data_IF_695074941419
#
_entry.id   IF_695074941419
#
_cell.length_a   1.000
_cell.length_b   1.000
_cell.length_c   1.000
_cell.angle_alpha   90.00
_cell.angle_beta   90.00
_cell.angle_gamma   90.00
#
_symmetry.space_group_name_H-M   'P 1'
#
loop_
_entity.id
_entity.type
_entity.pdbx_description
1 polymer ?
2 non-polymer ?
3 non-polymer ?
4 water ?
#
# COMPACT_ATOMS: atom_id res chain seq x y z
N UNK A 10 7.20 -14.03 -21.70
CA UNK A 10 8.58 -13.63 -22.13
C UNK A 10 9.60 -13.98 -21.04
N UNK A 11 10.40 -15.00 -21.31
CA UNK A 11 11.35 -15.52 -20.33
C UNK A 11 12.76 -15.05 -20.64
N UNK A 12 13.25 -14.08 -19.86
CA UNK A 12 14.59 -13.51 -20.06
C UNK A 12 15.66 -14.59 -19.99
N UNK A 13 16.72 -14.45 -20.80
CA UNK A 13 17.76 -15.47 -20.78
C UNK A 13 18.36 -15.68 -19.40
N UNK A 14 18.45 -16.94 -19.00
CA UNK A 14 18.93 -17.29 -17.65
C UNK A 14 20.40 -16.96 -17.49
N UNK A 15 20.72 -16.09 -16.51
CA UNK A 15 22.12 -15.72 -16.30
C UNK A 15 22.98 -16.93 -15.88
N UNK A 16 24.23 -16.98 -16.36
CA UNK A 16 25.13 -18.12 -16.10
C UNK A 16 25.31 -18.47 -14.62
N UNK A 17 25.18 -17.47 -13.73
CA UNK A 17 25.43 -17.69 -12.31
C UNK A 17 24.24 -18.31 -11.57
N UNK A 18 23.11 -18.41 -12.25
CA UNK A 18 21.87 -18.90 -11.62
C UNK A 18 21.65 -20.38 -11.93
N UNK A 19 21.66 -21.23 -10.89
CA UNK A 19 21.47 -22.66 -11.14
C UNK A 19 20.03 -23.04 -11.50
N UNK A 20 19.87 -23.95 -12.45
CA UNK A 20 18.51 -24.30 -12.92
C UNK A 20 17.55 -24.80 -11.84
N UNK A 21 18.06 -25.45 -10.79
CA UNK A 21 17.17 -25.97 -9.73
C UNK A 21 16.46 -24.86 -8.95
N UNK A 22 16.95 -23.62 -9.04
CA UNK A 22 16.31 -22.50 -8.35
C UNK A 22 15.30 -21.75 -9.22
N UNK A 23 15.11 -22.19 -10.47
CA UNK A 23 14.24 -21.48 -11.38
C UNK A 23 12.75 -21.83 -11.19
N UNK A 24 11.96 -20.79 -10.92
CA UNK A 24 10.50 -20.88 -10.82
C UNK A 24 9.95 -19.64 -11.46
N UNK A 25 9.31 -19.82 -12.63
CA UNK A 25 8.94 -18.68 -13.48
C UNK A 25 7.64 -17.99 -13.07
N UNK A 26 7.69 -17.40 -11.89
CA UNK A 26 6.56 -16.66 -11.36
C UNK A 26 6.49 -15.27 -12.02
N UNK A 27 5.30 -14.88 -12.43
CA UNK A 27 5.07 -13.57 -13.03
C UNK A 27 4.30 -12.67 -12.07
N UNK A 28 4.99 -11.72 -11.43
CA UNK A 28 4.33 -10.86 -10.42
C UNK A 28 3.21 -9.97 -10.95
N UNK A 29 3.14 -9.77 -12.29
CA UNK A 29 2.08 -8.98 -12.87
C UNK A 29 0.90 -9.79 -13.40
N UNK A 30 1.08 -11.10 -13.52
CA UNK A 30 0.01 -11.99 -13.98
C UNK A 30 0.23 -13.42 -13.48
N UNK A 31 0.17 -13.61 -12.15
CA UNK A 31 0.46 -14.94 -11.59
C UNK A 31 -0.59 -15.97 -12.00
N UNK A 32 -0.17 -17.23 -12.13
CA UNK A 32 -1.09 -18.33 -12.46
C UNK A 32 -2.21 -18.40 -11.44
N UNK A 33 -3.45 -18.65 -11.88
CA UNK A 33 -4.59 -18.80 -10.93
C UNK A 33 -4.78 -17.61 -9.98
N UNK A 34 -4.45 -16.42 -10.49
CA UNK A 34 -4.91 -15.15 -9.93
C UNK A 34 -6.41 -15.23 -9.64
N UNK A 35 -7.12 -16.06 -10.42
CA UNK A 35 -8.55 -16.28 -10.23
C UNK A 35 -8.94 -16.81 -8.84
N UNK A 36 -8.01 -17.50 -8.17
CA UNK A 36 -8.27 -18.02 -6.82
C UNK A 36 -8.09 -16.97 -5.72
N UNK A 37 -7.67 -15.76 -6.10
CA UNK A 37 -7.34 -14.70 -5.13
C UNK A 37 -5.88 -14.35 -5.25
N UNK A 38 -5.55 -13.07 -5.17
CA UNK A 38 -4.16 -12.68 -5.40
C UNK A 38 -3.19 -13.19 -4.33
N UNK A 39 -3.56 -13.09 -3.05
CA UNK A 39 -2.69 -13.64 -2.00
C UNK A 39 -2.45 -15.13 -2.20
N UNK A 40 -3.51 -15.88 -2.56
CA UNK A 40 -3.37 -17.30 -2.81
C UNK A 40 -2.42 -17.57 -3.98
N UNK A 41 -2.49 -16.69 -4.97
CA UNK A 41 -1.67 -16.84 -6.18
C UNK A 41 -0.19 -16.67 -5.85
N UNK A 42 0.11 -15.73 -4.95
CA UNK A 42 1.50 -15.49 -4.54
C UNK A 42 1.94 -16.60 -3.61
N UNK A 43 1.00 -17.13 -2.81
CA UNK A 43 1.36 -18.13 -1.81
C UNK A 43 1.81 -19.48 -2.40
N UNK A 44 1.66 -19.65 -3.72
CA UNK A 44 2.24 -20.79 -4.46
C UNK A 44 3.76 -20.83 -4.23
N UNK A 45 4.34 -19.65 -3.97
CA UNK A 45 5.77 -19.55 -3.77
C UNK A 45 6.22 -20.17 -2.45
N UNK A 46 5.25 -20.49 -1.59
CA UNK A 46 5.52 -21.07 -0.28
C UNK A 46 5.10 -22.53 -0.18
N UNK A 47 4.80 -23.14 -1.32
CA UNK A 47 4.61 -24.61 -1.36
C UNK A 47 5.93 -25.33 -1.04
N UNK A 48 5.82 -26.57 -0.55
CA UNK A 48 6.98 -27.23 0.05
C UNK A 48 8.11 -27.57 -0.92
N UNK A 49 7.81 -27.59 -2.23
CA UNK A 49 8.80 -27.90 -3.25
C UNK A 49 9.55 -26.65 -3.73
N UNK A 50 9.20 -25.50 -3.15
CA UNK A 50 9.80 -24.22 -3.58
C UNK A 50 10.85 -23.76 -2.58
N UNK A 51 12.09 -23.51 -3.06
CA UNK A 51 13.16 -23.02 -2.18
C UNK A 51 12.84 -21.64 -1.61
N UNK A 52 13.61 -21.26 -0.60
CA UNK A 52 13.44 -20.00 0.13
C UNK A 52 13.75 -18.82 -0.80
N UNK A 53 14.61 -19.06 -1.80
CA UNK A 53 15.04 -18.01 -2.70
C UNK A 53 15.06 -18.62 -4.09
N UNK A 54 14.31 -18.03 -4.99
CA UNK A 54 14.19 -18.59 -6.35
C UNK A 54 14.47 -17.51 -7.39
N UNK A 55 14.72 -17.95 -8.62
CA UNK A 55 14.90 -17.04 -9.76
C UNK A 55 13.74 -17.21 -10.72
N UNK A 56 13.12 -16.11 -11.11
CA UNK A 56 12.15 -16.13 -12.21
C UNK A 56 12.76 -15.50 -13.44
N UNK A 57 12.47 -16.10 -14.60
CA UNK A 57 12.89 -15.50 -15.86
C UNK A 57 11.88 -14.48 -16.39
N UNK A 58 10.74 -14.33 -15.70
CA UNK A 58 9.77 -13.31 -16.07
C UNK A 58 10.26 -11.91 -15.79
N UNK A 59 9.73 -10.92 -16.52
CA UNK A 59 9.86 -9.49 -16.20
C UNK A 59 11.30 -8.99 -16.09
N UNK A 60 12.12 -9.47 -17.01
CA UNK A 60 13.53 -9.13 -17.07
C UNK A 60 14.44 -10.10 -16.36
N UNK A 61 13.88 -10.95 -15.49
CA UNK A 61 14.65 -11.89 -14.71
C UNK A 61 14.99 -11.28 -13.37
N UNK A 62 14.65 -11.97 -12.27
CA UNK A 62 14.95 -11.45 -10.95
C UNK A 62 14.81 -12.53 -9.91
N UNK A 63 15.46 -12.33 -8.76
CA UNK A 63 15.29 -13.22 -7.62
C UNK A 63 13.97 -12.91 -6.96
N UNK A 64 13.44 -13.90 -6.24
CA UNK A 64 12.30 -13.69 -5.31
C UNK A 64 12.62 -14.42 -4.01
N UNK A 65 12.64 -13.67 -2.90
CA UNK A 65 12.68 -14.26 -1.55
C UNK A 65 11.23 -14.65 -1.20
N UNK A 66 11.02 -15.89 -0.76
CA UNK A 66 9.65 -16.40 -0.62
C UNK A 66 9.21 -16.57 0.83
N UNK A 67 10.14 -16.36 1.75
CA UNK A 67 9.88 -16.58 3.18
C UNK A 67 10.17 -15.33 4.00
N UNK A 68 9.39 -15.13 5.06
CA UNK A 68 9.53 -13.94 5.88
C UNK A 68 10.93 -13.72 6.46
N UNK A 69 11.61 -14.80 6.85
CA UNK A 69 12.95 -14.65 7.39
C UNK A 69 13.84 -13.93 6.41
N UNK A 70 13.82 -14.35 5.13
CA UNK A 70 14.74 -13.78 4.15
C UNK A 70 14.29 -12.41 3.72
N UNK A 71 12.99 -12.22 3.62
CA UNK A 71 12.44 -10.92 3.24
C UNK A 71 12.87 -9.88 4.28
N UNK A 72 12.69 -10.22 5.55
CA UNK A 72 13.10 -9.28 6.63
C UNK A 72 14.60 -9.01 6.58
N UNK A 73 15.39 -10.08 6.44
CA UNK A 73 16.85 -9.93 6.42
C UNK A 73 17.34 -9.02 5.31
N UNK A 74 16.81 -9.22 4.10
CA UNK A 74 17.24 -8.41 2.98
C UNK A 74 16.86 -6.93 3.18
N UNK A 75 15.69 -6.68 3.75
CA UNK A 75 15.29 -5.29 4.06
C UNK A 75 16.15 -4.65 5.13
N UNK A 76 16.68 -5.45 6.03
CA UNK A 76 17.61 -4.94 7.07
C UNK A 76 19.00 -4.68 6.49
N UNK A 77 19.38 -5.44 5.46
CA UNK A 77 20.74 -5.37 4.92
C UNK A 77 20.79 -4.39 3.74
N UNK A 78 20.65 -3.11 4.05
CA UNK A 78 20.58 -2.09 3.01
C UNK A 78 21.92 -1.93 2.29
N UNK A 79 23.01 -2.38 2.91
CA UNK A 79 24.33 -2.24 2.27
C UNK A 79 24.45 -3.13 1.03
N UNK A 80 23.83 -4.32 1.07
CA UNK A 80 23.84 -5.22 -0.07
C UNK A 80 22.60 -5.05 -0.95
N UNK A 81 21.47 -4.67 -0.32
CA UNK A 81 20.19 -4.64 -1.03
C UNK A 81 19.72 -3.20 -1.08
N UNK A 82 20.06 -2.55 -2.19
CA UNK A 82 19.86 -1.11 -2.37
C UNK A 82 18.49 -0.72 -2.90
N UNK A 83 18.00 0.44 -2.47
CA UNK A 83 16.73 0.98 -2.98
C UNK A 83 16.88 1.84 -4.23
N UNK A 84 18.09 1.90 -4.79
CA UNK A 84 18.34 2.70 -5.97
C UNK A 84 17.43 2.27 -7.13
N UNK A 85 17.15 0.97 -7.20
CA UNK A 85 16.24 0.43 -8.20
C UNK A 85 15.24 -0.49 -7.51
N UNK A 86 14.14 0.09 -6.96
CA UNK A 86 13.25 -0.71 -6.12
C UNK A 86 12.10 -1.42 -6.84
N UNK A 87 11.92 -1.13 -8.13
CA UNK A 87 10.79 -1.71 -8.85
C UNK A 87 11.23 -2.68 -9.93
N UNK A 88 10.49 -3.77 -10.04
CA UNK A 88 10.61 -4.68 -11.14
C UNK A 88 9.44 -4.41 -12.08
N UNK A 89 9.74 -4.19 -13.37
CA UNK A 89 11.09 -4.22 -13.91
C UNK A 89 11.76 -2.83 -13.95
N UNK A 95 11.24 7.64 -15.01
CA UNK A 95 11.05 9.04 -14.63
C UNK A 95 10.76 9.19 -13.13
N UNK A 96 10.80 8.08 -12.40
CA UNK A 96 10.47 8.07 -10.97
C UNK A 96 11.56 8.75 -10.15
N UNK A 97 11.16 9.73 -9.33
CA UNK A 97 12.11 10.50 -8.52
C UNK A 97 11.56 10.91 -7.16
N UNK A 98 10.54 10.21 -6.66
CA UNK A 98 9.97 10.57 -5.36
C UNK A 98 10.96 10.31 -4.21
N UNK A 99 10.86 11.13 -3.16
CA UNK A 99 11.74 11.05 -1.99
C UNK A 99 10.91 10.59 -0.77
N UNK A 100 11.46 9.70 0.09
CA UNK A 100 12.83 9.17 0.09
C UNK A 100 12.98 7.73 -0.42
N UNK A 101 12.08 7.33 -1.32
CA UNK A 101 12.00 5.95 -1.86
C UNK A 101 13.31 5.38 -2.33
N UNK A 102 13.98 6.12 -3.21
CA UNK A 102 15.14 5.61 -3.95
C UNK A 102 16.47 5.82 -3.23
N UNK A 103 16.40 6.40 -2.04
CA UNK A 103 17.58 6.69 -1.24
C UNK A 103 17.91 5.54 -0.26
N UNK A 104 19.20 5.32 -0.02
CA UNK A 104 19.64 4.42 1.04
C UNK A 104 20.01 5.25 2.27
N UNK A 106 22.35 8.99 5.98
CA UNK A 106 22.21 10.26 6.71
C UNK A 106 21.10 11.15 6.15
N UNK A 107 21.00 11.20 4.81
CA UNK A 107 19.94 11.98 4.18
C UNK A 107 18.60 11.28 4.39
N UNK A 108 18.56 10.00 4.08
CA UNK A 108 17.35 9.21 4.31
C UNK A 108 16.76 9.48 5.69
N UNK A 109 17.60 9.41 6.72
CA UNK A 109 17.14 9.59 8.09
C UNK A 109 16.51 10.96 8.32
N UNK A 110 17.10 12.00 7.73
CA UNK A 110 16.58 13.35 7.95
C UNK A 110 15.26 13.57 7.21
N UNK A 111 15.17 13.03 5.99
CA UNK A 111 13.94 13.15 5.20
C UNK A 111 12.80 12.42 5.91
N UNK A 112 13.09 11.23 6.44
CA UNK A 112 12.07 10.47 7.21
C UNK A 112 11.65 11.18 8.48
N UNK A 113 12.60 11.82 9.14
CA UNK A 113 12.31 12.57 10.34
C UNK A 113 11.32 13.69 9.99
N UNK A 114 11.57 14.35 8.86
CA UNK A 114 10.71 15.45 8.42
C UNK A 114 9.34 14.91 8.02
N UNK A 115 9.31 13.80 7.29
CA UNK A 115 8.01 13.20 6.96
C UNK A 115 7.23 12.77 8.22
N UNK A 116 7.92 12.19 9.21
CA UNK A 116 7.27 11.83 10.47
C UNK A 116 6.63 13.01 11.19
N UNK A 117 7.20 14.19 11.02
CA UNK A 117 6.63 15.40 11.57
C UNK A 117 5.23 15.66 11.01
N UNK A 118 4.99 15.24 9.76
CA UNK A 118 3.72 15.58 9.13
C UNK A 118 2.68 14.47 9.11
N UNK A 119 3.10 13.21 9.28
CA UNK A 119 2.16 12.07 9.28
C UNK A 119 2.33 11.13 10.48
N UNK A 120 3.13 11.54 11.45
CA UNK A 120 3.30 10.79 12.68
C UNK A 120 2.06 10.71 13.56
N UNK A 121 2.13 9.86 14.57
CA UNK A 121 1.01 9.63 15.48
C UNK A 121 0.30 10.90 16.02
N UNK A 122 1.07 11.92 16.47
CA UNK A 122 0.35 13.06 17.01
C UNK A 122 -0.52 13.74 15.95
N UNK A 123 -0.02 13.80 14.72
CA UNK A 123 -0.83 14.35 13.62
C UNK A 123 -2.08 13.48 13.38
N UNK A 124 -1.90 12.17 13.32
CA UNK A 124 -3.02 11.26 13.06
C UNK A 124 -4.05 11.37 14.18
N UNK A 125 -3.55 11.44 15.42
CA UNK A 125 -4.48 11.62 16.53
C UNK A 125 -5.35 12.88 16.39
N UNK A 126 -4.76 13.99 15.96
CA UNK A 126 -5.48 15.25 15.79
C UNK A 126 -6.48 15.17 14.63
N UNK A 127 -6.10 14.42 13.59
CA UNK A 127 -6.92 14.26 12.41
C UNK A 127 -8.06 13.28 12.56
N UNK A 128 -8.03 12.42 13.58
CA UNK A 128 -8.93 11.27 13.60
C UNK A 128 -10.42 11.58 13.41
N UNK A 129 -10.91 12.57 14.16
CA UNK A 129 -12.31 12.93 14.09
C UNK A 129 -12.71 13.46 12.69
N UNK A 130 -11.80 14.17 12.04
CA UNK A 130 -12.06 14.66 10.66
C UNK A 130 -12.17 13.50 9.66
N UNK A 131 -11.31 12.50 9.86
CA UNK A 131 -11.39 11.24 9.11
C UNK A 131 -12.74 10.57 9.31
N UNK A 132 -13.19 10.46 10.57
CA UNK A 132 -14.51 9.93 10.87
C UNK A 132 -15.64 10.70 10.18
N UNK A 133 -15.56 12.03 10.18
CA UNK A 133 -16.63 12.83 9.60
C UNK A 133 -16.70 12.62 8.09
N UNK A 134 -15.53 12.45 7.46
CA UNK A 134 -15.48 12.12 6.04
C UNK A 134 -16.07 10.75 5.73
N UNK A 135 -15.63 9.74 6.49
CA UNK A 135 -16.18 8.39 6.37
C UNK A 135 -17.70 8.37 6.51
N UNK A 136 -18.19 9.07 7.53
CA UNK A 136 -19.62 9.17 7.79
C UNK A 136 -20.38 9.74 6.59
N UNK A 137 -19.87 10.84 6.04
CA UNK A 137 -20.48 11.51 4.89
C UNK A 137 -20.56 10.60 3.66
N UNK A 138 -19.46 9.91 3.37
CA UNK A 138 -19.43 8.97 2.27
C UNK A 138 -20.42 7.81 2.47
N UNK A 139 -20.42 7.21 3.66
CA UNK A 139 -21.26 6.05 3.91
C UNK A 139 -22.74 6.46 3.86
N UNK A 140 -23.07 7.59 4.49
CA UNK A 140 -24.45 8.08 4.51
C UNK A 140 -24.95 8.35 3.09
N UNK A 141 -24.07 8.84 2.22
CA UNK A 141 -24.43 9.09 0.83
C UNK A 141 -24.79 7.79 0.08
N UNK A 142 -24.18 6.67 0.47
CA UNK A 142 -24.40 5.38 -0.20
C UNK A 142 -25.55 4.59 0.42
N UNK A 143 -25.68 4.74 1.73
CA UNK A 143 -26.55 3.90 2.56
C UNK A 143 -27.98 3.67 2.02
N UNK A 144 -28.69 4.74 1.63
CA UNK A 144 -30.07 4.46 1.20
C UNK A 144 -30.22 3.77 -0.16
N UNK A 145 -29.13 3.65 -0.92
CA UNK A 145 -29.16 3.03 -2.25
C UNK A 145 -29.26 1.51 -2.22
N UNK A 146 -28.78 0.89 -1.13
CA UNK A 146 -28.77 -0.58 -1.04
C UNK A 146 -27.76 -1.29 -1.93
N UNK A 147 -26.84 -0.54 -2.53
CA UNK A 147 -25.79 -1.11 -3.36
C UNK A 147 -24.72 -0.05 -3.62
N UNK A 148 -23.53 -0.53 -3.94
CA UNK A 148 -22.45 0.34 -4.43
C UNK A 148 -21.36 -0.54 -5.01
N UNK A 149 -20.48 0.06 -5.79
CA UNK A 149 -19.19 -0.54 -6.02
C UNK A 149 -18.28 0.11 -4.99
N UNK A 150 -17.96 -0.66 -3.94
CA UNK A 150 -17.24 -0.12 -2.80
C UNK A 150 -15.93 0.54 -3.26
N UNK A 151 -15.23 -0.13 -4.17
CA UNK A 151 -13.91 0.33 -4.58
C UNK A 151 -14.00 1.71 -5.23
N UNK A 152 -14.96 1.88 -6.13
CA UNK A 152 -15.19 3.17 -6.78
C UNK A 152 -15.89 4.24 -5.91
N UNK A 153 -16.85 3.81 -5.10
CA UNK A 153 -17.79 4.75 -4.48
C UNK A 153 -17.39 5.17 -3.06
N UNK A 154 -16.60 4.33 -2.39
CA UNK A 154 -16.10 4.69 -1.06
C UNK A 154 -14.58 4.77 -1.06
N UNK A 155 -13.92 3.72 -1.55
CA UNK A 155 -12.48 3.60 -1.37
C UNK A 155 -11.70 4.65 -2.17
N UNK A 156 -12.00 4.80 -3.46
CA UNK A 156 -11.25 5.79 -4.26
C UNK A 156 -11.38 7.24 -3.75
N UNK A 157 -12.60 7.68 -3.34
CA UNK A 157 -12.66 9.08 -2.89
C UNK A 157 -12.05 9.38 -1.51
N UNK A 158 -11.84 8.35 -0.70
CA UNK A 158 -11.50 8.53 0.70
C UNK A 158 -10.03 8.99 0.91
N UNK A 159 -9.02 8.20 0.48
CA UNK A 159 -7.67 8.65 0.82
C UNK A 159 -7.25 9.97 0.20
N UNK A 160 -7.72 10.27 -1.01
CA UNK A 160 -7.37 11.55 -1.65
C UNK A 160 -7.94 12.70 -0.81
N UNK A 161 -9.14 12.51 -0.27
CA UNK A 161 -9.74 13.54 0.58
C UNK A 161 -8.99 13.71 1.88
N UNK A 162 -8.51 12.60 2.42
CA UNK A 162 -7.68 12.66 3.63
C UNK A 162 -6.38 13.41 3.34
N UNK A 163 -5.79 13.19 2.17
CA UNK A 163 -4.57 13.94 1.83
C UNK A 163 -4.83 15.46 1.76
N UNK A 164 -5.98 15.87 1.22
CA UNK A 164 -6.28 17.28 1.11
C UNK A 164 -6.42 17.92 2.49
N UNK A 165 -6.96 17.15 3.45
CA UNK A 165 -7.07 17.60 4.84
C UNK A 165 -5.66 17.75 5.43
N UNK A 166 -4.87 16.68 5.31
CA UNK A 166 -3.50 16.66 5.81
C UNK A 166 -2.67 17.82 5.24
N UNK A 167 -2.86 18.10 3.95
CA UNK A 167 -2.00 19.06 3.24
C UNK A 167 -2.61 20.46 3.13
N UNK A 168 -3.78 20.66 3.73
CA UNK A 168 -4.48 21.94 3.69
C UNK A 168 -4.76 22.43 2.28
N UNK A 169 -5.27 21.54 1.43
CA UNK A 169 -5.53 21.89 0.05
C UNK A 169 -7.04 21.90 -0.18
N UNK A 170 -7.52 22.75 -1.10
CA UNK A 170 -8.98 22.89 -1.21
C UNK A 170 -9.64 21.72 -1.93
N UNK A 171 -10.90 21.45 -1.57
CA UNK A 171 -11.68 20.36 -2.16
C UNK A 171 -11.82 20.48 -3.68
N UNK A 172 -11.87 21.72 -4.18
CA UNK A 172 -12.04 21.95 -5.61
C UNK A 172 -10.87 21.42 -6.42
N UNK A 173 -9.71 21.20 -5.78
CA UNK A 173 -8.52 20.70 -6.48
C UNK A 173 -8.53 19.19 -6.66
N UNK A 174 -9.48 18.50 -6.04
CA UNK A 174 -9.49 17.02 -6.02
C UNK A 174 -9.56 16.36 -7.41
N UNK A 175 -10.54 16.77 -8.26
CA UNK A 175 -10.62 16.05 -9.54
C UNK A 175 -9.34 16.05 -10.38
N UNK A 176 -8.67 17.21 -10.44
CA UNK A 176 -7.45 17.30 -11.21
C UNK A 176 -6.32 16.52 -10.55
N UNK A 177 -6.17 16.64 -9.23
CA UNK A 177 -5.08 15.95 -8.56
C UNK A 177 -5.27 14.42 -8.66
N UNK A 178 -6.53 13.99 -8.47
CA UNK A 178 -6.89 12.58 -8.57
C UNK A 178 -6.60 12.08 -9.99
N UNK A 179 -6.89 12.91 -10.98
CA UNK A 179 -6.59 12.52 -12.35
C UNK A 179 -5.09 12.24 -12.55
N UNK A 180 -4.26 13.16 -12.03
CA UNK A 180 -2.83 13.04 -12.20
C UNK A 180 -2.30 11.78 -11.54
N UNK A 181 -2.72 11.54 -10.29
CA UNK A 181 -2.25 10.34 -9.59
C UNK A 181 -2.78 9.05 -10.25
N UNK A 182 -4.03 9.10 -10.73
CA UNK A 182 -4.56 8.00 -11.54
C UNK A 182 -3.70 7.72 -12.79
N UNK A 183 -3.14 8.75 -13.42
CA UNK A 183 -2.33 8.53 -14.65
C UNK A 183 -0.99 7.89 -14.32
N UNK A 184 -0.50 8.13 -13.11
CA UNK A 184 0.77 7.54 -12.70
C UNK A 184 0.70 6.03 -12.49
N UNK A 185 -0.46 5.53 -12.08
CA UNK A 185 -0.62 4.11 -11.79
C UNK A 185 -1.54 3.34 -12.76
N UNK A 186 -2.48 4.05 -13.40
CA UNK A 186 -3.46 3.43 -14.31
C UNK A 186 -3.74 4.34 -15.52
N UNK A 187 -2.70 4.62 -16.31
CA UNK A 187 -2.84 5.60 -17.39
C UNK A 187 -3.93 5.26 -18.39
N UNK A 188 -4.70 6.27 -18.79
CA UNK A 188 -5.66 6.13 -19.89
C UNK A 188 -5.02 6.44 -21.24
N UNK A 189 -3.79 6.93 -21.20
CA UNK A 189 -3.04 7.28 -22.41
C UNK A 189 -2.86 8.77 -22.66
N UNK A 190 -3.58 9.60 -21.92
CA UNK A 190 -3.53 11.05 -22.15
C UNK A 190 -2.20 11.66 -21.75
N UNK A 191 -1.55 11.02 -20.77
CA UNK A 191 -0.32 11.51 -20.17
C UNK A 191 0.66 10.35 -19.97
N UNK A 192 1.93 10.61 -20.29
CA UNK A 192 2.97 9.66 -19.87
C UNK A 192 3.17 9.80 -18.37
N UNK A 193 3.87 8.82 -17.78
CA UNK A 193 4.21 8.94 -16.37
C UNK A 193 4.95 10.26 -16.12
N UNK A 194 5.91 10.56 -16.99
CA UNK A 194 6.74 11.77 -16.83
C UNK A 194 5.90 13.03 -16.88
N UNK A 195 4.95 13.07 -17.82
CA UNK A 195 4.02 14.19 -17.96
C UNK A 195 3.11 14.35 -16.73
N UNK A 196 2.61 13.23 -16.20
CA UNK A 196 1.74 13.28 -15.03
C UNK A 196 2.53 13.78 -13.82
N UNK A 197 3.73 13.25 -13.67
CA UNK A 197 4.62 13.67 -12.59
C UNK A 197 4.93 15.17 -12.66
N UNK A 198 5.29 15.63 -13.84
CA UNK A 198 5.61 17.05 -14.01
C UNK A 198 4.42 17.96 -13.75
N UNK A 199 3.22 17.53 -14.15
CA UNK A 199 2.01 18.30 -13.85
C UNK A 199 1.71 18.33 -12.35
N UNK A 200 2.00 17.22 -11.65
CA UNK A 200 1.90 17.21 -10.19
C UNK A 200 2.85 18.26 -9.60
N UNK A 201 4.06 18.29 -10.13
CA UNK A 201 5.06 19.27 -9.71
C UNK A 201 4.66 20.70 -10.05
N UNK A 202 4.09 20.91 -11.24
CA UNK A 202 3.54 22.22 -11.64
C UNK A 202 2.48 22.71 -10.64
N UNK A 203 1.72 21.76 -10.08
CA UNK A 203 0.70 22.08 -9.09
C UNK A 203 1.31 22.41 -7.73
N UNK A 204 2.23 21.56 -7.29
CA UNK A 204 2.83 21.69 -5.96
C UNK A 204 3.81 22.86 -5.82
N UNK A 205 4.56 23.18 -6.88
CA UNK A 205 5.65 24.18 -6.77
C UNK A 205 5.18 25.57 -6.26
N UNK A 206 4.12 26.14 -6.86
CA UNK A 206 3.60 27.44 -6.38
C UNK A 206 3.18 27.40 -4.92
N UNK A 207 2.51 26.31 -4.53
CA UNK A 207 2.01 26.15 -3.18
C UNK A 207 3.16 26.03 -2.17
N UNK A 208 4.18 25.25 -2.52
CA UNK A 208 5.35 25.08 -1.65
C UNK A 208 6.07 26.43 -1.44
N UNK A 209 6.24 27.18 -2.53
CA UNK A 209 6.88 28.51 -2.51
C UNK A 209 6.09 29.48 -1.64
N UNK A 210 4.78 29.50 -1.84
CA UNK A 210 3.87 30.34 -1.07
C UNK A 210 3.99 30.04 0.44
N UNK A 211 4.00 28.76 0.80
CA UNK A 211 4.00 28.36 2.21
C UNK A 211 5.37 28.36 2.85
N UNK A 212 6.41 28.45 2.02
CA UNK A 212 7.77 28.68 2.48
C UNK A 212 7.82 30.03 3.19
N UNK A 213 7.23 31.04 2.54
CA UNK A 213 7.24 32.40 3.05
C UNK A 213 6.13 32.69 4.06
N UNK A 214 4.95 32.14 3.82
CA UNK A 214 3.83 32.29 4.74
C UNK A 214 3.28 30.93 5.13
N UNK A 215 3.92 30.25 6.11
CA UNK A 215 3.52 28.89 6.49
C UNK A 215 2.28 28.78 7.39
N UNK A 216 1.55 27.69 7.24
CA UNK A 216 0.58 27.23 8.23
C UNK A 216 1.13 26.04 9.01
N UNK A 217 0.24 25.19 9.49
CA UNK A 217 0.62 23.97 10.24
C UNK A 217 0.26 22.70 9.45
N UNK A 218 -0.11 22.89 8.20
CA UNK A 218 -0.38 21.78 7.28
C UNK A 218 0.92 21.09 6.87
N UNK A 219 0.78 19.90 6.27
CA UNK A 219 1.92 19.09 5.85
C UNK A 219 2.85 19.77 4.85
N UNK A 220 2.29 20.50 3.88
CA UNK A 220 3.13 21.15 2.88
C UNK A 220 3.92 22.31 3.54
N UNK A 221 3.27 23.05 4.42
CA UNK A 221 3.97 24.13 5.15
C UNK A 221 5.16 23.57 5.92
N UNK A 222 4.94 22.45 6.59
CA UNK A 222 5.97 21.83 7.43
C UNK A 222 7.11 21.27 6.59
N UNK A 223 6.77 20.59 5.50
CA UNK A 223 7.79 20.15 4.55
C UNK A 223 8.60 21.31 3.97
N UNK A 224 7.91 22.35 3.49
CA UNK A 224 8.56 23.46 2.78
C UNK A 224 9.53 24.24 3.65
N UNK A 225 9.33 24.18 4.96
CA UNK A 225 10.21 24.86 5.90
C UNK A 225 11.23 23.98 6.60
N UNK A 226 11.33 22.72 6.14
CA UNK A 226 12.29 21.77 6.68
C UNK A 226 13.74 22.12 6.37
N UNK A 227 14.65 21.42 7.06
CA UNK A 227 16.10 21.57 6.91
C UNK A 227 16.75 20.23 6.53
N UNK A 228 17.78 20.27 5.67
CA UNK A 228 18.52 19.08 5.24
C UNK A 228 20.01 19.41 5.23
N UNK A 229 20.81 18.59 5.92
CA UNK A 229 22.26 18.81 6.02
C UNK A 229 22.66 20.21 6.50
N UNK A 230 21.88 20.74 7.43
CA UNK A 230 22.13 22.09 7.96
C UNK A 230 21.64 23.26 7.12
N UNK A 231 21.04 22.99 5.95
CA UNK A 231 20.51 24.06 5.09
C UNK A 231 19.02 23.84 4.75
N UNK A 232 18.34 24.88 4.21
CA UNK A 232 16.91 24.72 3.92
C UNK A 232 16.65 23.66 2.86
N UNK A 233 15.56 22.93 3.04
CA UNK A 233 15.15 21.97 2.02
C UNK A 233 14.96 22.74 0.71
N UNK A 234 15.36 22.14 -0.41
CA UNK A 234 15.21 22.82 -1.69
C UNK A 234 13.80 22.59 -2.23
N UNK A 235 13.38 23.42 -3.18
CA UNK A 235 12.06 23.26 -3.77
C UNK A 235 11.94 21.91 -4.50
N UNK A 236 13.03 21.49 -5.14
CA UNK A 236 13.06 20.18 -5.79
C UNK A 236 12.87 19.05 -4.75
N UNK A 237 13.56 19.15 -3.62
CA UNK A 237 13.44 18.13 -2.56
C UNK A 237 12.04 18.11 -1.96
N UNK A 238 11.46 19.29 -1.76
CA UNK A 238 10.15 19.43 -1.12
C UNK A 238 9.03 18.88 -2.01
N UNK A 239 9.07 19.17 -3.32
CA UNK A 239 8.03 18.67 -4.23
C UNK A 239 8.09 17.15 -4.33
N UNK A 240 9.32 16.61 -4.35
CA UNK A 240 9.51 15.17 -4.47
C UNK A 240 9.04 14.43 -3.21
N UNK A 241 9.19 15.07 -2.03
CA UNK A 241 8.66 14.52 -0.76
C UNK A 241 7.14 14.60 -0.73
N UNK A 242 6.60 15.78 -1.08
CA UNK A 242 5.14 15.98 -1.08
C UNK A 242 4.48 15.02 -2.06
N UNK A 243 5.12 14.82 -3.20
CA UNK A 243 4.61 13.88 -4.20
C UNK A 243 4.47 12.49 -3.62
N UNK A 244 5.48 12.03 -2.88
CA UNK A 244 5.41 10.69 -2.30
C UNK A 244 4.38 10.60 -1.19
N UNK A 245 4.26 11.64 -0.38
CA UNK A 245 3.24 11.66 0.66
C UNK A 245 1.84 11.57 0.07
N UNK A 246 1.66 12.16 -1.11
CA UNK A 246 0.40 12.04 -1.83
C UNK A 246 0.18 10.63 -2.40
N UNK A 247 1.10 10.17 -3.23
CA UNK A 247 0.84 8.90 -3.93
C UNK A 247 0.94 7.67 -3.05
N UNK A 248 1.76 7.74 -2.00
CA UNK A 248 2.01 6.56 -1.15
C UNK A 248 0.77 6.06 -0.45
N UNK A 249 -0.18 6.96 -0.19
CA UNK A 249 -1.36 6.60 0.58
C UNK A 249 -2.63 6.39 -0.21
N UNK A 250 -2.54 6.36 -1.54
CA UNK A 250 -3.74 6.20 -2.36
C UNK A 250 -4.05 4.75 -2.72
N UNK A 251 -3.33 4.18 -3.70
CA UNK A 251 -3.69 2.82 -4.15
C UNK A 251 -3.54 1.78 -3.06
N UNK A 252 -2.55 1.93 -2.18
CA UNK A 252 -2.43 1.01 -1.03
C UNK A 252 -3.71 1.00 -0.19
N UNK A 253 -4.20 2.16 0.22
CA UNK A 253 -5.42 2.19 1.05
C UNK A 253 -6.68 1.78 0.29
N UNK A 254 -6.81 2.25 -0.95
CA UNK A 254 -7.98 1.88 -1.76
C UNK A 254 -8.07 0.38 -1.86
N UNK A 255 -6.96 -0.25 -2.23
CA UNK A 255 -6.99 -1.68 -2.49
C UNK A 255 -7.11 -2.46 -1.21
N UNK A 256 -6.44 -2.01 -0.16
CA UNK A 256 -6.53 -2.73 1.11
C UNK A 256 -7.94 -2.70 1.70
N UNK A 257 -8.58 -1.55 1.70
CA UNK A 257 -9.96 -1.42 2.14
C UNK A 257 -10.81 -2.38 1.33
N UNK A 258 -10.57 -2.44 0.02
CA UNK A 258 -11.36 -3.33 -0.82
C UNK A 258 -11.17 -4.80 -0.47
N UNK A 259 -9.92 -5.25 -0.26
CA UNK A 259 -9.73 -6.64 0.18
C UNK A 259 -10.49 -6.93 1.48
N UNK A 260 -10.43 -5.99 2.42
CA UNK A 260 -11.02 -6.19 3.75
C UNK A 260 -12.54 -6.29 3.64
N UNK A 261 -13.13 -5.41 2.84
CA UNK A 261 -14.58 -5.40 2.68
C UNK A 261 -15.08 -6.60 1.89
N UNK A 262 -14.31 -7.03 0.90
CA UNK A 262 -14.63 -8.25 0.18
C UNK A 262 -14.71 -9.41 1.18
N UNK A 263 -13.70 -9.52 2.04
CA UNK A 263 -13.68 -10.58 3.04
C UNK A 263 -14.90 -10.51 3.98
N UNK A 264 -15.14 -9.32 4.54
CA UNK A 264 -16.29 -9.13 5.46
C UNK A 264 -17.61 -9.42 4.78
N UNK A 265 -17.72 -9.08 3.50
CA UNK A 265 -18.93 -9.41 2.73
C UNK A 265 -19.13 -10.91 2.58
N UNK A 266 -18.05 -11.66 2.42
CA UNK A 266 -18.12 -13.09 2.15
C UNK A 266 -18.11 -13.94 3.42
N UNK A 267 -17.81 -13.32 4.56
CA UNK A 267 -17.72 -14.04 5.87
C UNK A 267 -18.63 -13.44 6.94
N UNK A 268 -19.91 -13.84 6.96
CA UNK A 268 -20.85 -13.24 7.90
C UNK A 268 -20.45 -13.50 9.35
N UNK A 269 -19.80 -14.64 9.62
CA UNK A 269 -19.39 -14.96 11.00
C UNK A 269 -18.33 -13.98 11.51
N UNK A 270 -17.36 -13.64 10.65
CA UNK A 270 -16.37 -12.63 11.03
C UNK A 270 -16.98 -11.24 11.16
N UNK A 271 -17.87 -10.90 10.23
CA UNK A 271 -18.60 -9.63 10.29
C UNK A 271 -19.39 -9.50 11.61
N UNK A 272 -20.09 -10.58 11.95
CA UNK A 272 -20.90 -10.63 13.17
C UNK A 272 -20.04 -10.46 14.44
N UNK A 273 -18.84 -11.03 14.40
CA UNK A 273 -17.90 -10.86 15.52
C UNK A 273 -17.62 -9.37 15.77
N UNK A 274 -17.39 -8.60 14.71
CA UNK A 274 -17.11 -7.18 14.88
C UNK A 274 -18.33 -6.31 15.19
N UNK A 275 -19.50 -6.75 14.77
CA UNK A 275 -20.76 -6.10 15.13
C UNK A 275 -21.02 -6.33 16.62
N UNK A 276 -20.82 -7.56 17.08
CA UNK A 276 -21.05 -7.89 18.48
C UNK A 276 -20.00 -7.30 19.42
N UNK A 277 -18.74 -7.30 18.98
CA UNK A 277 -17.61 -6.82 19.79
C UNK A 277 -16.80 -5.76 19.04
N UNK A 278 -17.31 -4.52 18.95
CA UNK A 278 -16.58 -3.48 18.21
C UNK A 278 -15.23 -3.16 18.79
N UNK A 279 -15.00 -3.46 20.06
CA UNK A 279 -13.68 -3.25 20.68
C UNK A 279 -12.58 -4.10 20.02
N UNK A 280 -12.96 -5.14 19.28
CA UNK A 280 -11.99 -6.01 18.61
C UNK A 280 -11.58 -5.44 17.26
N UNK A 281 -12.24 -4.35 16.84
CA UNK A 281 -11.92 -3.81 15.50
C UNK A 281 -10.42 -3.44 15.30
N UNK A 282 -9.77 -2.78 16.29
CA UNK A 282 -8.30 -2.56 16.09
C UNK A 282 -7.46 -3.84 15.90
N UNK A 283 -7.74 -4.87 16.68
CA UNK A 283 -7.05 -6.14 16.49
C UNK A 283 -7.42 -6.78 15.15
N UNK A 284 -8.71 -6.70 14.78
CA UNK A 284 -9.16 -7.21 13.47
C UNK A 284 -8.40 -6.54 12.34
N UNK A 285 -8.24 -5.23 12.43
CA UNK A 285 -7.53 -4.54 11.37
C UNK A 285 -6.09 -5.03 11.20
N UNK A 286 -5.40 -5.32 12.30
CA UNK A 286 -4.06 -5.88 12.22
C UNK A 286 -4.07 -7.25 11.55
N UNK A 287 -5.01 -8.10 11.94
CA UNK A 287 -5.10 -9.42 11.30
C UNK A 287 -5.46 -9.31 9.82
N UNK A 288 -6.34 -8.37 9.45
CA UNK A 288 -6.63 -8.14 8.03
C UNK A 288 -5.41 -7.61 7.28
N UNK A 289 -4.65 -6.72 7.91
CA UNK A 289 -3.38 -6.26 7.30
C UNK A 289 -2.41 -7.41 6.99
N UNK A 290 -2.41 -8.43 7.85
CA UNK A 290 -1.59 -9.63 7.63
C UNK A 290 -2.15 -10.47 6.48
N UNK A 291 -3.43 -10.82 6.58
CA UNK A 291 -4.04 -11.75 5.63
C UNK A 291 -4.18 -11.15 4.21
N UNK A 292 -4.44 -9.85 4.12
CA UNK A 292 -4.67 -9.18 2.82
C UNK A 292 -3.57 -8.18 2.48
N UNK A 293 -2.37 -8.50 2.96
CA UNK A 293 -1.17 -7.75 2.63
C UNK A 293 -1.06 -7.67 1.10
N UNK A 294 -0.49 -6.58 0.59
CA UNK A 294 -0.65 -6.30 -0.85
C UNK A 294 0.53 -5.69 -1.60
N UNK A 295 1.59 -5.32 -0.90
CA UNK A 295 2.73 -4.68 -1.58
C UNK A 295 3.86 -5.67 -1.85
N UNK A 296 4.50 -5.51 -2.99
CA UNK A 296 5.66 -6.34 -3.34
C UNK A 296 6.73 -5.49 -4.05
N UNK A 297 7.60 -4.90 -3.23
CA UNK A 297 8.74 -4.08 -3.65
C UNK A 297 10.00 -4.92 -3.76
N UNK A 298 11.06 -4.26 -4.21
CA UNK A 298 12.32 -4.93 -4.39
C UNK A 298 13.53 -4.07 -4.11
N UNK A 299 14.69 -4.66 -4.37
CA UNK A 299 15.99 -4.00 -4.17
C UNK A 299 16.93 -4.46 -5.27
N UNK A 300 18.10 -3.82 -5.35
CA UNK A 300 19.10 -4.24 -6.34
C UNK A 300 20.41 -4.54 -5.59
N UNK A 301 21.12 -5.59 -6.02
CA UNK A 301 22.41 -5.96 -5.40
C UNK A 301 23.49 -4.91 -5.67
N UNK A 302 24.11 -4.42 -4.59
CA UNK A 302 25.22 -3.46 -4.71
C UNK A 302 26.56 -4.12 -5.04
N UNK A 303 26.66 -5.42 -4.76
CA UNK A 303 27.86 -6.20 -5.00
C UNK A 303 27.50 -7.68 -5.10
N UNK A 304 28.46 -8.48 -5.60
CA UNK A 304 28.33 -9.94 -5.50
C UNK A 304 28.18 -10.29 -4.02
N UNK A 305 27.28 -11.22 -3.70
CA UNK A 305 26.98 -11.51 -2.32
C UNK A 305 26.36 -12.90 -2.22
N UNK A 306 26.91 -13.74 -1.36
CA UNK A 306 26.29 -15.02 -1.08
C UNK A 306 25.29 -14.87 0.04
N UNK A 307 24.02 -15.19 -0.27
CA UNK A 307 22.91 -14.99 0.65
C UNK A 307 22.17 -16.32 0.84
N UNK A 308 22.19 -16.86 2.07
CA UNK A 308 21.55 -18.15 2.36
C UNK A 308 21.90 -19.25 1.33
N UNK A 309 23.18 -19.39 1.06
CA UNK A 309 23.68 -20.44 0.18
C UNK A 309 23.50 -20.19 -1.30
N UNK A 310 23.07 -18.97 -1.66
CA UNK A 310 22.79 -18.64 -3.07
C UNK A 310 23.69 -17.49 -3.52
N UNK A 311 24.37 -17.68 -4.66
CA UNK A 311 25.24 -16.63 -5.19
C UNK A 311 24.45 -15.57 -5.93
N UNK A 312 24.41 -14.35 -5.37
CA UNK A 312 23.78 -13.18 -5.99
C UNK A 312 24.86 -12.34 -6.64
N UNK A 313 24.56 -11.79 -7.79
CA UNK A 313 25.53 -11.01 -8.55
C UNK A 313 25.22 -9.51 -8.45
N UNK A 314 26.27 -8.69 -8.36
CA UNK A 314 26.10 -7.24 -8.44
C UNK A 314 25.14 -6.85 -9.57
N UNK A 315 24.10 -6.08 -9.24
CA UNK A 315 23.17 -5.59 -10.24
C UNK A 315 21.93 -6.45 -10.45
N UNK A 316 21.92 -7.67 -9.91
CA UNK A 316 20.72 -8.50 -9.93
C UNK A 316 19.63 -7.77 -9.18
N UNK A 317 18.40 -7.86 -9.68
CA UNK A 317 17.25 -7.36 -8.92
C UNK A 317 16.67 -8.50 -8.08
N UNK A 318 16.12 -8.15 -6.93
CA UNK A 318 15.48 -9.14 -6.06
C UNK A 318 14.14 -8.59 -5.59
N UNK A 319 13.10 -9.36 -5.82
CA UNK A 319 11.77 -9.01 -5.33
C UNK A 319 11.66 -9.54 -3.89
N UNK A 320 11.25 -8.65 -2.99
CA UNK A 320 11.17 -8.96 -1.53
C UNK A 320 9.75 -8.66 -1.11
N UNK A 321 8.84 -9.61 -1.38
CA UNK A 321 7.42 -9.23 -1.31
C UNK A 321 6.94 -9.02 0.13
N UNK A 322 6.63 -7.79 0.48
CA UNK A 322 6.08 -7.50 1.82
C UNK A 322 4.90 -8.43 2.14
N UNK A 323 4.06 -8.66 1.12
CA UNK A 323 2.89 -9.51 1.21
C UNK A 323 3.18 -10.88 1.82
N UNK A 324 4.31 -11.48 1.46
CA UNK A 324 4.55 -12.88 1.79
C UNK A 324 4.96 -13.16 3.23
N UNK A 325 5.58 -12.20 3.93
CA UNK A 325 6.07 -12.52 5.27
C UNK A 325 4.97 -13.03 6.19
N UNK A 326 3.82 -12.32 6.23
CA UNK A 326 2.73 -12.71 7.13
C UNK A 326 1.92 -13.90 6.67
N UNK A 327 2.05 -14.25 5.40
CA UNK A 327 1.38 -15.45 4.86
C UNK A 327 2.21 -16.73 5.07
N UNK A 328 3.45 -16.54 5.48
CA UNK A 328 4.39 -17.63 5.69
C UNK A 328 3.93 -18.44 6.89
N UNK A 329 3.69 -19.74 6.68
CA UNK A 329 3.27 -20.59 7.80
C UNK A 329 4.35 -20.70 8.90
N UNK A 330 5.60 -20.37 8.57
CA UNK A 330 6.69 -20.28 9.55
C UNK A 330 6.54 -19.07 10.47
N UNK A 331 5.73 -18.08 10.07
CA UNK A 331 5.49 -16.86 10.88
C UNK A 331 4.13 -16.88 11.58
N UNK A 332 3.13 -17.47 10.92
CA UNK A 332 1.78 -17.52 11.47
C UNK A 332 1.13 -18.84 11.10
N UNK A 333 0.62 -19.56 12.11
CA UNK A 333 -0.01 -20.85 11.86
C UNK A 333 -1.33 -20.69 11.13
N UNK A 334 -1.64 -21.65 10.23
CA UNK A 334 -2.83 -21.60 9.39
C UNK A 334 -2.95 -20.19 8.80
N UNK A 335 -1.95 -19.77 8.02
CA UNK A 335 -1.89 -18.37 7.60
C UNK A 335 -3.01 -17.88 6.71
N UNK A 336 -3.69 -18.77 5.98
CA UNK A 336 -4.81 -18.28 5.18
C UNK A 336 -6.11 -18.11 5.97
N UNK A 337 -6.13 -18.62 7.19
CA UNK A 337 -7.26 -18.43 8.06
C UNK A 337 -7.21 -17.05 8.71
N UNK A 338 -8.37 -16.39 8.79
CA UNK A 338 -8.48 -15.10 9.47
C UNK A 338 -8.95 -15.36 10.91
N UNK A 339 -8.11 -14.99 11.88
CA UNK A 339 -8.48 -15.08 13.29
C UNK A 339 -8.17 -13.79 14.02
N UNK A 340 -9.22 -13.06 14.36
CA UNK A 340 -9.08 -11.75 15.00
C UNK A 340 -8.48 -11.82 16.39
N UNK A 341 -8.41 -13.03 16.97
CA UNK A 341 -7.89 -13.23 18.31
C UNK A 341 -6.44 -13.74 18.35
N UNK A 342 -5.75 -13.78 17.20
CA UNK A 342 -4.37 -14.24 17.17
C UNK A 342 -3.54 -13.52 18.21
N UNK A 343 -2.77 -14.26 18.98
CA UNK A 343 -2.03 -13.64 20.06
C UNK A 343 -0.82 -12.86 19.55
N UNK A 344 -0.26 -13.31 18.42
CA UNK A 344 0.89 -12.66 17.81
C UNK A 344 0.66 -12.58 16.29
N UNK A 345 0.34 -11.39 15.82
CA UNK A 345 0.11 -11.19 14.38
C UNK A 345 1.42 -10.71 13.75
N UNK A 346 2.14 -11.60 13.10
CA UNK A 346 3.43 -11.30 12.49
C UNK A 346 3.24 -10.93 11.02
N UNK A 347 3.74 -9.78 10.61
CA UNK A 347 3.65 -9.36 9.19
C UNK A 347 4.66 -8.26 8.90
N UNK A 348 4.88 -8.01 7.60
CA UNK A 348 5.67 -6.87 7.12
C UNK A 348 4.82 -6.11 6.09
N UNK A 349 3.55 -5.94 6.40
CA UNK A 349 2.63 -5.31 5.45
C UNK A 349 3.00 -3.87 5.11
N UNK A 350 3.55 -3.17 6.10
CA UNK A 350 4.01 -1.82 5.90
C UNK A 350 5.53 -1.78 5.65
N UNK A 351 6.14 -2.93 5.37
CA UNK A 351 7.57 -2.96 5.13
C UNK A 351 8.36 -3.30 6.38
N UNK A 352 9.67 -3.11 6.27
CA UNK A 352 10.57 -3.48 7.34
C UNK A 352 11.88 -2.79 7.00
N UNK A 353 12.62 -2.39 8.04
CA UNK A 353 13.90 -1.77 7.79
C UNK A 353 13.75 -0.27 7.57
N UNK A 354 14.78 0.32 6.97
CA UNK A 354 14.93 1.77 6.96
C UNK A 354 13.84 2.52 6.18
N UNK A 355 13.16 1.82 5.25
CA UNK A 355 12.08 2.42 4.47
C UNK A 355 10.68 2.08 4.96
N UNK A 356 10.58 1.52 6.18
CA UNK A 356 9.28 1.26 6.80
C UNK A 356 8.25 2.38 6.55
N UNK A 357 7.06 1.99 6.11
CA UNK A 357 6.03 2.96 5.74
C UNK A 357 5.87 4.10 6.74
N UNK A 358 6.00 5.33 6.24
CA UNK A 358 5.80 6.52 7.06
C UNK A 358 4.33 6.80 7.32
N UNK A 359 3.47 6.28 6.44
CA UNK A 359 2.04 6.52 6.54
C UNK A 359 1.29 5.46 7.32
N UNK A 360 2.00 4.52 7.94
CA UNK A 360 1.32 3.38 8.61
C UNK A 360 0.31 3.79 9.70
N UNK A 361 0.58 4.87 10.44
CA UNK A 361 -0.33 5.28 11.50
C UNK A 361 -1.60 5.87 10.92
N UNK A 362 -1.44 6.71 9.89
CA UNK A 362 -2.60 7.27 9.20
C UNK A 362 -3.42 6.15 8.55
N UNK A 363 -2.72 5.17 7.94
CA UNK A 363 -3.43 4.10 7.23
C UNK A 363 -4.24 3.25 8.21
N UNK A 364 -3.65 2.89 9.34
CA UNK A 364 -4.41 2.14 10.33
C UNK A 364 -5.65 2.92 10.80
N UNK A 365 -5.50 4.22 11.00
CA UNK A 365 -6.62 5.03 11.48
C UNK A 365 -7.72 5.08 10.42
N UNK A 366 -7.34 5.23 9.14
CA UNK A 366 -8.32 5.19 8.04
C UNK A 366 -9.08 3.87 7.99
N UNK A 367 -8.37 2.76 8.18
CA UNK A 367 -8.95 1.42 8.14
C UNK A 367 -9.93 1.24 9.29
N UNK A 368 -9.47 1.53 10.49
CA UNK A 368 -10.29 1.33 11.70
C UNK A 368 -11.55 2.22 11.67
N UNK A 369 -11.36 3.49 11.32
CA UNK A 369 -12.50 4.41 11.19
C UNK A 369 -13.49 3.92 10.15
N UNK A 370 -12.97 3.41 9.02
CA UNK A 370 -13.84 2.92 7.97
C UNK A 370 -14.66 1.73 8.45
N UNK A 371 -13.98 0.75 9.04
CA UNK A 371 -14.67 -0.45 9.51
C UNK A 371 -15.68 -0.13 10.62
N UNK A 372 -15.28 0.72 11.57
CA UNK A 372 -16.18 1.14 12.65
C UNK A 372 -17.46 1.78 12.13
N UNK A 373 -17.31 2.72 11.19
CA UNK A 373 -18.45 3.45 10.68
C UNK A 373 -19.29 2.57 9.74
N UNK A 374 -18.66 1.78 8.88
CA UNK A 374 -19.44 0.92 8.00
C UNK A 374 -20.27 -0.11 8.79
N UNK A 375 -19.63 -0.75 9.77
CA UNK A 375 -20.30 -1.81 10.51
C UNK A 375 -21.45 -1.32 11.39
N UNK A 376 -21.43 -0.04 11.75
CA UNK A 376 -22.55 0.49 12.56
C UNK A 376 -23.66 1.09 11.72
N UNK A 377 -23.34 1.47 10.49
CA UNK A 377 -24.35 2.04 9.57
C UNK A 377 -24.95 1.02 8.61
N UNK A 378 -24.10 0.13 8.11
CA UNK A 378 -24.50 -0.91 7.16
C UNK A 378 -23.92 -2.24 7.65
N UNK A 379 -24.46 -2.77 8.77
CA UNK A 379 -23.88 -3.97 9.37
C UNK A 379 -24.02 -5.25 8.54
N UNK A 380 -25.07 -5.32 7.73
CA UNK A 380 -25.37 -6.49 6.93
C UNK A 380 -25.26 -6.13 5.45
N UNK A 381 -24.30 -6.74 4.76
CA UNK A 381 -24.06 -6.57 3.33
C UNK A 381 -23.47 -7.85 2.72
N UNK A 382 -23.62 -8.00 1.42
CA UNK A 382 -23.16 -9.17 0.70
C UNK A 382 -22.54 -8.74 -0.62
N UNK A 383 -21.75 -9.63 -1.22
CA UNK A 383 -21.38 -9.47 -2.63
C UNK A 383 -22.64 -9.51 -3.50
N UNK A 384 -22.74 -8.63 -4.49
CA UNK A 384 -23.83 -8.70 -5.48
C UNK A 384 -23.93 -10.11 -6.07
N UNK A 385 -25.14 -10.71 -6.05
CA UNK A 385 -25.31 -12.05 -6.61
C UNK A 385 -24.81 -12.17 -8.05
N UNK A 386 -24.07 -13.24 -8.33
CA UNK A 386 -23.50 -13.48 -9.67
C UNK A 386 -22.14 -12.85 -9.94
N UNK A 387 -21.75 -11.86 -9.13
CA UNK A 387 -20.45 -11.22 -9.29
C UNK A 387 -19.32 -12.14 -8.85
N UNK A 388 -18.27 -12.17 -9.64
CA UNK A 388 -17.06 -12.88 -9.28
C UNK A 388 -16.00 -11.80 -9.12
N UNK A 389 -15.53 -11.60 -7.90
CA UNK A 389 -14.57 -10.52 -7.63
C UNK A 389 -13.21 -10.84 -8.28
N UNK A 390 -12.69 -9.87 -9.03
CA UNK A 390 -11.45 -10.05 -9.78
C UNK A 390 -10.34 -9.29 -9.07
N UNK A 391 -9.23 -9.95 -8.83
CA UNK A 391 -8.05 -9.26 -8.32
C UNK A 391 -7.05 -8.89 -9.41
N UNK A 392 -6.15 -7.96 -9.09
CA UNK A 392 -5.04 -7.62 -9.98
C UNK A 392 -3.75 -7.75 -9.17
N UNK A 393 -2.65 -8.03 -9.85
CA UNK A 393 -1.37 -8.30 -9.19
C UNK A 393 -0.29 -7.38 -9.71
N UNK A 394 0.60 -6.93 -8.83
CA UNK A 394 1.76 -6.19 -9.27
C UNK A 394 2.51 -5.69 -8.06
N UNK A 395 3.11 -4.51 -8.18
CA UNK A 395 3.75 -3.89 -7.01
C UNK A 395 2.75 -3.59 -5.89
N UNK A 396 1.58 -3.04 -6.22
CA UNK A 396 0.47 -2.94 -5.27
C UNK A 396 -0.67 -3.77 -5.87
N UNK A 397 -0.91 -4.94 -5.27
CA UNK A 397 -2.01 -5.81 -5.73
C UNK A 397 -3.32 -5.23 -5.29
N UNK A 398 -4.42 -5.65 -5.92
CA UNK A 398 -5.67 -4.94 -5.69
C UNK A 398 -6.92 -5.65 -6.13
N UNK A 399 -8.03 -4.92 -5.98
CA UNK A 399 -9.37 -5.41 -6.30
C UNK A 399 -9.90 -4.55 -7.45
N UNK A 400 -10.32 -5.20 -8.54
CA UNK A 400 -10.76 -4.45 -9.71
C UNK A 400 -12.06 -3.69 -9.48
N UNK A 401 -12.99 -4.32 -8.75
CA UNK A 401 -14.29 -3.74 -8.40
C UNK A 401 -14.90 -4.61 -7.33
N UNK A 402 -15.74 -3.99 -6.51
CA UNK A 402 -16.40 -4.70 -5.41
C UNK A 402 -17.86 -4.30 -5.28
N UNK A 403 -18.71 -4.93 -6.11
CA UNK A 403 -20.14 -4.69 -6.03
C UNK A 403 -20.75 -5.31 -4.78
N UNK A 404 -21.30 -4.44 -3.94
CA UNK A 404 -21.94 -4.83 -2.67
C UNK A 404 -23.41 -4.50 -2.71
N UNK A 405 -24.19 -5.30 -1.99
CA UNK A 405 -25.64 -5.07 -1.86
C UNK A 405 -26.07 -5.22 -0.40
N UNK A 406 -27.12 -4.51 -0.03
CA UNK A 406 -27.71 -4.61 1.31
C UNK A 406 -29.15 -4.09 1.26
N UNK A 407 -29.92 -4.47 2.28
CA UNK A 407 -31.27 -3.99 2.46
C UNK A 407 -31.21 -2.66 3.22
N UNK A 408 -31.64 -1.55 2.60
CA UNK A 408 -31.59 -0.24 3.28
C UNK A 408 -32.44 -0.16 4.56
N UNK A 409 -33.39 -1.08 4.75
CA UNK A 409 -34.19 -1.11 5.99
C UNK A 409 -33.40 -1.66 7.20
N UNK A 410 -32.28 -2.34 6.93
CA UNK A 410 -31.41 -2.83 8.01
C UNK A 410 -30.34 -1.83 8.43
N UNK A 411 -30.32 -0.66 7.80
CA UNK A 411 -29.27 0.32 8.01
C UNK A 411 -29.67 1.37 9.05
N UNK A 412 -28.68 2.12 9.53
CA UNK A 412 -28.89 3.12 10.58
C UNK A 412 -28.54 4.53 10.06
N UNK A 413 -29.55 5.38 9.90
CA UNK A 413 -29.38 6.73 9.34
C UNK A 413 -28.69 7.71 10.31
N UNK A 414 -27.93 8.66 9.76
CA UNK A 414 -27.09 9.59 10.54
C UNK A 414 -27.84 10.38 11.63
X LIG B 1 6.63 3.19 2.30
X LIG B 1 2.97 0.01 2.51
X LIG B 1 -0.16 3.63 3.34
X LIG B 1 3.41 6.85 2.65
X LIG B 1 5.93 2.01 2.32
X LIG B 1 6.48 0.68 2.21
X LIG B 1 5.46 -0.19 2.27
X LIG B 1 4.24 0.56 2.41
X LIG B 1 5.56 -1.72 2.18
X LIG B 1 7.99 0.36 2.06
X LIG B 1 8.36 0.12 0.60
X LIG B 1 9.80 -0.35 0.51
X LIG B 1 10.28 -0.52 -0.64
X LIG B 1 10.49 -0.58 1.52
X LIG B 1 1.80 0.70 2.75
X LIG B 1 0.50 0.13 2.94
X LIG B 1 -0.37 1.14 3.18
X LIG B 1 0.37 2.38 3.10
X LIG B 1 0.23 -1.39 2.91
X LIG B 1 -1.88 1.10 3.43
X LIG B 1 -2.60 0.00 3.73
X LIG B 1 0.55 4.83 3.27
X LIG B 1 0.01 6.16 3.51
X LIG B 1 1.00 7.05 3.27
X LIG B 1 2.18 6.29 2.92
X LIG B 1 -1.45 6.45 3.95
X LIG B 1 1.01 8.60 3.37
X LIG B 1 0.15 9.30 4.11
X LIG B 1 4.58 6.17 2.46
X LIG B 1 5.85 6.79 2.17
X LIG B 1 6.85 5.65 2.07
X LIG B 1 6.09 4.44 2.32
X LIG B 1 6.14 8.30 2.02
X LIG B 1 8.36 5.73 1.76
X LIG B 1 9.12 5.54 3.08
X LIG B 1 10.62 5.58 2.80
X LIG B 1 11.37 6.00 3.72
X LIG B 1 11.05 5.22 1.70
X LIG B 1 4.56 1.91 2.46
X LIG B 1 1.69 2.07 2.86
X LIG B 1 1.88 4.94 2.94
X LIG B 1 4.77 4.79 2.56
X LIG B 1 3.24 3.41 2.78
X LIG C 1 6.53 2.12 -2.57
X LIG C 1 5.43 1.09 -2.71
X LIG C 1 4.28 1.45 -1.78
X LIG C 1 4.92 1.07 -4.15
X LIG C 1 6.00 3.51 -2.94
X LIG C 1 4.86 3.85 -2.01
X LIG C 1 5.48 3.48 -4.38
X LIG C 1 3.73 2.83 -2.15
X LIG C 1 4.37 2.44 -4.53
X LIG C 1 3.24 2.81 -3.58
X LIG C 1 4.78 2.55 -8.27
X LIG C 1 5.66 3.28 -8.71
X LIG C 1 4.94 1.90 -6.92
X LIG C 1 3.88 2.43 -5.96
#
# INVERSE_FOLDING_TARGET
TTETIQSNANLAPLPPHVPEHLVFDFDMYNPSNLSAGVQEAWAVLQESNVPDLVWTRCNGGHWIATRGQLIREAYEDYRHFSSECPFIPREAGEAYDFIPTSMDPPEQRQFRALANQVVGMPVVDKLENRIQELACSLIESLRPQGQCNFTEDYAEPFPIRIFMLLAGLPEEDIPHLKYLTDQMTRPDGSMTFAEAKEALYDYLIPIIEQRRQKPGTDAISIVANGQVNGRPITSDEAKRMCGLLLVGGLDTVVNFLSFSMEFLAKSPEHRQELIERPERIPAACEELLRRFSLVADGRILTSDYEFHGVQLKKGDQILLPQMLSGLDERENAAPMHVDFSRQKVSHTTFGHGSHLCLGQHLARREIIVTLKEWLTRIPDFSIAPGAQIQHKSGIVSGVQALPLVWDPATTKAV
HEM CHA CHB CHC CHD C1A C2A C3A C4A CMA CAA CBA CGA O1A O2A C1B C2B C3B C4B CMB CAB CBB C1C C2C C3C C4C CMC CAC CBC C1D C2D C3D C4D CMD CAD CBD CGD O1D O2D NA NB NC ND FE
C3Q C1 C2 C3 C4 C5 C6 C7 C8 C9 C10 C23 O3 C32 C33
#
